data_IF_883118540382
#
_entry.id   IF_883118540382
#
_cell.length_a   1.000
_cell.length_b   1.000
_cell.length_c   1.000
_cell.angle_alpha   90.00
_cell.angle_beta   90.00
_cell.angle_gamma   90.00
#
_symmetry.space_group_name_H-M   'P 1'
#
loop_
_entity.id
_entity.type
_entity.pdbx_description
1 polymer ?
#
# COMPACT_ATOMS: atom_id res chain seq x y z
N UNK A 1 12.81 -4.17 11.00
CA UNK A 1 12.60 -3.00 11.32
C UNK A 1 13.22 -2.71 12.85
N UNK A 2 13.72 -1.42 12.83
CA UNK A 2 14.72 -1.26 13.61
C UNK A 2 14.18 -0.39 14.80
N UNK A 3 12.97 -0.04 14.75
CA UNK A 3 11.99 0.66 15.91
C UNK A 3 10.75 0.41 16.03
N UNK A 4 9.73 0.27 16.81
CA UNK A 4 8.62 0.26 16.71
C UNK A 4 8.11 0.86 15.81
N UNK A 5 8.31 2.09 15.45
CA UNK A 5 7.73 3.41 14.99
C UNK A 5 7.94 3.54 13.46
N UNK A 6 9.25 2.80 12.99
CA UNK A 6 9.00 3.23 11.30
C UNK A 6 9.21 1.47 11.09
N UNK A 7 8.62 1.17 9.89
CA UNK A 7 8.88 -0.02 9.03
C UNK A 7 9.51 -0.01 7.59
N UNK A 8 10.33 -0.28 7.52
CA UNK A 8 10.85 -0.14 5.88
C UNK A 8 10.94 -1.92 5.42
N UNK A 9 9.95 -1.40 3.88
CA UNK A 9 9.71 -3.35 3.41
C UNK A 9 10.18 -2.82 1.85
N UNK A 10 10.01 -4.25 1.32
CA UNK A 10 10.38 -3.96 -0.45
C UNK A 10 9.22 -4.97 -0.52
N UNK A 11 8.49 -5.08 -1.64
CA UNK A 11 7.21 -5.78 -2.19
C UNK A 11 8.28 -6.20 -3.73
N UNK A 12 7.75 -7.71 -4.28
CA UNK A 12 8.49 -7.68 -5.66
C UNK A 12 6.73 -8.38 -6.18
N UNK A 13 6.14 -8.09 -7.18
CA UNK A 13 5.30 -8.48 -7.76
C UNK A 13 5.27 -9.06 -8.97
N UNK A 14 4.94 -10.45 -9.60
CA UNK A 14 5.44 -11.25 -11.12
C UNK A 14 3.33 -11.04 -11.07
N UNK A 15 3.37 -10.48 -12.54
CA UNK A 15 2.27 -10.32 -13.42
C UNK A 15 2.10 -11.11 -14.34
N UNK A 16 0.89 -11.98 -14.95
CA UNK A 16 0.86 -12.10 -16.39
C UNK A 16 0.98 -11.22 -17.21
N UNK A 17 2.11 -12.27 -18.47
CA UNK A 17 2.08 -11.12 -19.48
C UNK A 17 3.68 -10.37 -19.12
N UNK A 18 4.66 -11.29 -18.46
CA UNK A 18 5.80 -10.49 -18.30
C UNK A 18 5.87 -9.19 -17.41
N UNK A 19 4.85 -9.27 -16.59
CA UNK A 19 4.63 -7.84 -16.21
C UNK A 19 5.23 -8.09 -14.10
N UNK A 20 6.53 -7.23 -14.36
CA UNK A 20 6.78 -7.34 -12.51
C UNK A 20 7.34 -5.54 -12.23
N UNK A 21 6.80 -5.89 -10.80
CA UNK A 21 6.32 -4.38 -10.30
C UNK A 21 7.81 -4.57 -8.87
N UNK A 22 8.49 -3.88 -8.81
CA UNK A 22 8.91 -3.58 -7.38
C UNK A 22 8.87 -2.68 -6.65
N UNK A 23 8.35 -2.62 -5.40
CA UNK A 23 8.09 -1.22 -4.63
C UNK A 23 8.48 -1.31 -3.51
N UNK A 24 9.47 -0.02 -3.14
CA UNK A 24 10.21 0.08 -1.45
C UNK A 24 9.02 0.65 -1.09
N UNK A 25 8.74 0.56 0.09
CA UNK A 25 7.91 0.89 1.51
C UNK A 25 8.40 1.58 2.39
N UNK A 26 7.68 2.69 2.99
CA UNK A 26 8.08 2.96 4.72
C UNK A 26 6.83 3.40 5.27
N UNK A 27 7.46 3.12 6.69
CA UNK A 27 5.46 2.94 6.82
C UNK A 27 6.08 3.59 8.15
N UNK A 28 4.59 4.69 8.71
CA UNK A 28 4.87 5.41 10.04
C UNK A 28 3.65 4.92 11.22
N UNK A 29 4.24 3.97 12.13
CA UNK A 29 3.23 3.20 12.79
C UNK A 29 3.15 3.89 14.16
N UNK A 30 2.48 4.85 14.36
CA UNK A 30 2.34 5.70 15.44
C UNK A 30 1.21 5.01 16.72
N UNK A 31 1.73 4.75 17.76
CA UNK A 31 0.86 3.95 19.19
C UNK A 31 0.14 4.87 20.02
N UNK A 32 -0.81 5.61 20.19
CA UNK A 32 -1.36 6.37 20.73
C UNK A 32 -1.29 5.85 21.99
N UNK A 33 -1.20 6.27 23.49
CA UNK A 33 -1.11 5.87 24.69
C UNK A 33 0.15 5.01 25.54
N UNK A 34 1.10 4.61 24.37
CA UNK A 34 2.45 4.33 24.28
C UNK A 34 3.52 5.57 24.84
N UNK A 35 4.41 5.82 25.25
CA UNK A 35 5.31 6.75 25.54
C UNK A 35 6.01 6.85 24.37
N UNK A 36 6.48 8.04 24.13
CA UNK A 36 7.54 7.93 22.57
C UNK A 36 8.73 7.25 22.44
N UNK A 37 9.30 7.54 23.95
CA UNK A 37 10.07 6.62 23.74
C UNK A 37 10.41 5.11 23.84
N UNK A 38 9.46 4.25 23.91
CA UNK A 38 9.25 2.76 24.06
C UNK A 38 9.02 2.59 22.17
N UNK A 39 8.57 3.79 22.03
CA UNK A 39 8.47 3.76 20.03
C UNK A 39 9.39 3.52 19.83
N UNK A 40 10.21 4.59 19.92
CA UNK A 40 11.97 4.84 19.30
C UNK A 40 12.97 3.63 19.93
N UNK A 41 12.62 2.46 20.97
CA UNK A 41 13.29 1.74 21.30
C UNK A 41 13.70 0.45 20.28
N UNK A 42 14.95 0.05 20.07
CA UNK A 42 14.49 -0.84 19.54
C UNK A 42 14.54 -2.34 20.26
N UNK A 43 14.95 -2.57 21.70
CA UNK A 43 14.35 -3.70 22.39
C UNK A 43 12.90 -4.00 22.60
N UNK A 44 11.98 -3.21 21.71
CA UNK A 44 10.34 -3.06 21.82
C UNK A 44 9.75 -3.54 20.89
N UNK A 45 10.51 -3.91 19.65
CA UNK A 45 10.55 -4.32 18.46
C UNK A 45 9.57 -5.95 18.86
N UNK A 46 9.78 -6.71 19.28
CA UNK A 46 9.42 -7.91 19.46
C UNK A 46 8.12 -8.03 20.33
N UNK A 47 7.65 -6.83 21.06
CA UNK A 47 6.67 -6.90 22.28
C UNK A 47 5.51 -6.39 20.79
N UNK A 48 6.30 -5.43 19.80
CA UNK A 48 5.16 -4.76 19.11
C UNK A 48 4.54 -5.69 18.36
N UNK A 49 5.19 -6.70 17.88
CA UNK A 49 4.96 -7.99 17.14
C UNK A 49 4.52 -8.41 17.77
N UNK A 50 4.27 -8.73 19.10
CA UNK A 50 3.22 -10.40 19.60
C UNK A 50 1.53 -9.96 19.33
N UNK A 51 0.69 -10.55 19.67
CA UNK A 51 -0.60 -10.67 19.35
C UNK A 51 -1.09 -9.88 19.57
N UNK A 52 -0.47 -9.45 21.73
CA UNK A 52 -1.33 -8.41 22.28
C UNK A 52 -1.03 -6.78 22.13
N UNK A 53 0.84 -6.89 21.28
CA UNK A 53 0.95 -5.63 20.52
C UNK A 53 0.57 -5.14 19.36
N UNK A 54 0.24 -6.23 18.40
CA UNK A 54 -0.63 -6.14 17.03
C UNK A 54 -2.14 -5.39 17.13
N UNK A 55 -2.79 -5.50 18.01
CA UNK A 55 -4.29 -5.66 18.47
C UNK A 55 -4.80 -4.24 17.70
N UNK A 56 -3.96 -3.11 17.84
CA UNK A 56 -4.19 -2.24 16.98
C UNK A 56 -3.89 -1.93 15.76
N UNK A 57 -3.34 -2.86 15.05
CA UNK A 57 -2.90 -3.03 13.92
C UNK A 57 -3.79 -2.83 12.68
N UNK A 58 -3.23 -1.78 11.81
CA UNK A 58 -4.43 -1.43 10.77
C UNK A 58 -4.07 -2.79 9.72
N UNK A 59 -5.79 -3.23 9.55
CA UNK A 59 -6.03 -3.71 8.60
C UNK A 59 -5.13 -4.18 7.44
N UNK A 60 -4.42 -4.99 7.19
CA UNK A 60 -3.52 -5.70 6.07
C UNK A 60 -4.85 -6.13 5.04
N UNK A 61 -4.61 -5.20 4.02
CA UNK A 61 -5.52 -5.15 2.35
C UNK A 61 -4.75 -3.99 1.35
N UNK A 62 -5.33 -4.68 0.26
CA UNK A 62 -5.03 -3.07 -0.87
C UNK A 62 -6.28 -1.85 -0.72
N UNK A 63 -5.64 -1.15 -0.06
CA UNK A 63 -6.35 0.27 -0.12
C UNK A 63 -6.57 0.95 -1.55
N UNK A 64 -6.32 0.07 -2.97
CA UNK A 64 -6.42 1.26 -3.98
C UNK A 64 -7.74 0.85 -5.10
N UNK A 65 -8.32 1.30 -5.39
CA UNK A 65 -9.41 0.74 -6.81
C UNK A 65 -8.92 0.40 -7.58
N UNK A 66 -8.70 -1.04 -7.76
CA UNK A 66 -8.37 -1.35 -9.41
C UNK A 66 -9.38 -1.07 -10.31
N UNK A 67 -9.05 -0.72 -11.64
CA UNK A 67 -9.65 0.35 -12.47
C UNK A 67 -9.12 -0.31 -14.37
N UNK A 68 -10.49 -0.79 -14.71
CA UNK A 68 -10.50 -1.55 -15.91
C UNK A 68 -10.90 -0.32 -17.00
N UNK A 69 -10.65 -0.09 -18.18
CA UNK A 69 -10.85 0.54 -19.24
C UNK A 69 -11.12 0.04 -19.95
N UNK A 70 -12.95 0.14 -20.52
CA UNK A 70 -13.56 -0.01 -21.81
C UNK A 70 -13.31 1.09 -22.85
N UNK A 71 -12.24 0.95 -23.69
CA UNK A 71 -12.72 1.73 -25.38
C UNK A 71 -14.64 2.36 -25.23
N UNK A 72 -14.28 3.60 -25.72
CA UNK A 72 -15.91 3.99 -26.06
C UNK A 72 -15.57 4.11 -27.67
N UNK A 73 -16.32 3.88 -28.56
CA UNK A 73 -16.41 3.57 -29.57
C UNK A 73 -16.48 5.12 -30.41
N UNK A 74 -15.27 5.05 -31.20
CA UNK A 74 -14.85 7.16 -32.13
C UNK A 74 -16.51 7.37 -32.52
N UNK A 75 -16.92 8.48 -31.90
CA UNK A 75 -18.17 9.17 -32.72
C UNK A 75 -18.04 9.22 -34.74
N UNK A 76 -18.78 8.43 -35.29
CA UNK A 76 -18.83 8.59 -36.58
C UNK A 76 -18.97 9.98 -37.45
N UNK A 77 -18.46 11.01 -37.29
CA UNK A 77 -19.42 12.22 -37.96
C UNK A 77 -19.20 11.90 -39.28
N UNK A 78 -20.21 11.46 -39.73
CA UNK A 78 -19.96 11.36 -41.19
C UNK A 78 -20.95 12.77 -41.58
N UNK A 79 -20.23 14.04 -42.18
CA UNK A 79 -20.77 15.38 -42.66
C UNK A 79 -21.17 14.80 -44.09
N UNK A 80 -22.56 14.70 -43.96
CA UNK A 80 -23.48 14.41 -45.15
C UNK A 80 -23.77 15.84 -46.17
N UNK A 81 -22.64 16.69 -46.16
CA UNK A 81 -22.88 17.30 -47.05
C UNK A 81 -22.95 17.17 -48.78
N UNK A 82 -24.51 16.69 -48.88
CA UNK A 82 -24.76 16.79 -50.11
C UNK A 82 -25.20 17.96 -51.18
N UNK A 83 -24.86 18.48 -51.57
CA UNK A 83 -24.97 19.88 -52.71
C UNK A 83 -24.44 19.68 -53.76
#
# INVERSE_FOLDING_TARGET
>A
QPVPLIAVGTDFKAGTGDNTDLSVNATLNYQFGVPLKDQLDPDKVSAAHSLMGSRHDFVERNNFIVLEYKEKDPLDVTLWLKA
#
